data_IF_979959454170
#
_entry.id   IF_979959454170
#
_cell.length_a   1.000
_cell.length_b   1.000
_cell.length_c   1.000
_cell.angle_alpha   90.00
_cell.angle_beta   90.00
_cell.angle_gamma   90.00
#
_symmetry.space_group_name_H-M   'P 1'
#
loop_
_entity.id
_entity.type
_entity.pdbx_description
1 polymer ?
#
# COMPACT_ATOMS: atom_id res chain seq x y z
N UNK A 1 -18.68 34.72 -28.10
CA UNK A 1 -18.16 35.00 -26.83
C UNK A 1 -16.96 35.25 -26.72
N UNK A 2 -16.40 36.44 -26.41
CA UNK A 2 -14.82 36.59 -26.64
C UNK A 2 -14.06 35.48 -25.67
N UNK A 3 -13.62 34.44 -25.59
CA UNK A 3 -12.30 33.78 -24.85
C UNK A 3 -11.55 34.36 -24.43
N UNK A 4 -11.25 34.74 -22.92
CA UNK A 4 -10.22 35.21 -22.64
C UNK A 4 -8.94 35.00 -23.11
N UNK A 5 -8.30 36.02 -23.43
CA UNK A 5 -6.75 35.59 -23.26
C UNK A 5 -6.23 34.70 -22.62
N UNK A 6 -5.59 33.30 -23.28
CA UNK A 6 -4.92 32.30 -22.33
C UNK A 6 -3.64 33.40 -22.20
N UNK A 7 -3.55 33.23 -20.28
CA UNK A 7 -3.45 33.90 -19.80
C UNK A 7 -1.81 32.77 -19.70
N UNK A 8 -0.82 32.98 -21.14
CA UNK A 8 0.50 32.39 -20.60
C UNK A 8 1.41 32.66 -19.89
N UNK A 9 0.45 31.59 -18.14
CA UNK A 9 1.68 32.13 -17.00
C UNK A 9 3.33 31.78 -17.39
N UNK A 10 4.10 32.66 -16.94
CA UNK A 10 5.45 31.94 -17.37
C UNK A 10 5.70 31.50 -16.34
N UNK A 11 6.87 30.10 -16.44
CA UNK A 11 7.11 29.16 -15.95
C UNK A 11 7.81 29.51 -14.68
N UNK A 12 7.36 28.83 -13.70
CA UNK A 12 8.61 28.91 -11.86
C UNK A 12 9.63 29.87 -11.95
N UNK A 13 10.42 29.02 -12.33
CA UNK A 13 11.58 29.73 -12.62
C UNK A 13 12.11 31.03 -13.14
N UNK A 14 10.89 31.63 -14.29
CA UNK A 14 11.27 33.02 -14.65
C UNK A 14 10.80 33.92 -13.46
N UNK A 15 10.57 33.48 -12.34
CA UNK A 15 10.17 34.44 -11.33
C UNK A 15 11.47 34.27 -10.21
N UNK A 16 12.71 33.18 -10.19
CA UNK A 16 13.21 33.06 -9.25
C UNK A 16 13.83 34.54 -8.23
N UNK A 17 14.48 35.61 -9.36
CA UNK A 17 14.94 36.52 -9.14
C UNK A 17 14.16 37.43 -8.36
N UNK A 18 13.29 37.06 -8.60
CA UNK A 18 11.49 38.37 -8.49
C UNK A 18 10.99 37.84 -7.04
N UNK A 19 11.05 36.42 -7.11
CA UNK A 19 10.14 36.11 -5.65
C UNK A 19 10.64 36.45 -4.57
N UNK A 20 9.21 37.25 -3.94
CA UNK A 20 9.70 38.14 -2.78
C UNK A 20 10.35 37.48 -1.94
N UNK A 21 11.16 38.28 -1.00
CA UNK A 21 12.04 37.82 0.28
C UNK A 21 11.10 38.00 1.32
N UNK A 22 11.17 36.75 2.21
CA UNK A 22 10.46 36.80 3.03
C UNK A 22 11.33 35.64 4.17
N UNK A 23 11.05 36.45 5.63
CA UNK A 23 11.41 35.51 6.57
C UNK A 23 11.28 33.84 6.44
N UNK A 24 12.47 33.29 6.43
CA UNK A 24 11.75 32.08 6.62
C UNK A 24 10.84 31.62 7.93
N UNK A 25 9.58 30.34 7.70
CA UNK A 25 8.23 30.03 8.07
C UNK A 25 8.84 29.68 9.58
N UNK A 26 9.98 28.95 9.27
CA UNK A 26 10.45 27.76 9.88
C UNK A 26 10.25 26.18 9.19
N UNK A 27 9.40 26.23 8.56
CA UNK A 27 8.66 25.02 8.38
C UNK A 27 9.81 24.01 7.32
N UNK A 28 9.33 22.56 7.28
CA UNK A 28 10.77 21.88 7.02
C UNK A 28 10.50 21.89 5.29
N UNK A 29 9.71 22.15 4.69
CA UNK A 29 9.77 22.33 2.97
C UNK A 29 10.49 24.11 3.25
N UNK A 30 10.00 24.68 3.66
CA UNK A 30 10.78 26.14 3.73
C UNK A 30 12.04 25.81 3.49
N UNK A 31 12.91 25.24 5.01
CA UNK A 31 14.75 25.23 4.54
C UNK A 31 14.91 23.87 3.77
N UNK A 32 14.22 23.16 3.15
CA UNK A 32 15.00 22.43 2.21
C UNK A 32 14.87 22.65 0.90
N UNK A 33 13.69 23.11 0.39
CA UNK A 33 13.29 23.22 -0.93
C UNK A 33 13.42 24.92 -0.95
N UNK A 34 13.47 25.94 -0.42
CA UNK A 34 13.44 27.42 -0.11
C UNK A 34 11.56 27.97 -0.35
N UNK A 35 11.56 29.32 -0.13
CA UNK A 35 10.57 29.81 -0.33
C UNK A 35 9.75 29.80 -0.93
N UNK A 36 10.41 30.09 -2.64
CA UNK A 36 9.74 30.28 -3.96
C UNK A 36 9.05 28.79 -4.05
N UNK A 37 9.42 27.62 -3.24
CA UNK A 37 8.79 26.28 -3.85
C UNK A 37 8.07 26.06 -3.06
N UNK A 38 8.10 26.11 -2.02
CA UNK A 38 7.38 25.83 -0.91
C UNK A 38 5.92 27.32 -0.48
N UNK A 39 5.99 28.55 -1.06
CA UNK A 39 5.19 29.12 -1.49
C UNK A 39 4.39 29.22 -2.54
N UNK A 40 4.72 28.21 -4.05
CA UNK A 40 3.70 28.60 -4.74
C UNK A 40 3.27 26.93 -4.84
N UNK A 41 3.77 25.87 -3.93
CA UNK A 41 3.48 24.41 -3.36
C UNK A 41 2.27 24.82 -2.49
N UNK A 42 1.75 25.94 -1.95
CA UNK A 42 1.09 26.46 -0.85
C UNK A 42 -0.19 26.97 -1.63
N UNK A 43 0.27 27.75 -2.96
CA UNK A 43 -0.80 28.56 -3.72
C UNK A 43 -1.95 27.88 -4.33
N UNK A 44 -2.93 28.45 -3.79
CA UNK A 44 -4.72 28.05 -4.42
C UNK A 44 -4.96 27.57 -5.87
N UNK A 45 -3.22 28.22 -7.00
CA UNK A 45 -3.47 28.44 -8.13
C UNK A 45 -2.82 27.18 -8.83
N UNK A 46 -3.72 25.51 -8.87
CA UNK A 46 -2.63 24.21 -9.09
C UNK A 46 -1.91 24.59 -10.06
N UNK A 47 -1.98 25.28 -10.72
CA UNK A 47 -1.06 25.29 -11.83
C UNK A 47 0.30 26.32 -11.50
N UNK A 48 0.30 26.56 -10.41
CA UNK A 48 1.44 26.78 -9.60
C UNK A 48 2.02 25.94 -8.78
N UNK A 49 1.36 25.17 -8.04
CA UNK A 49 1.50 23.74 -7.46
C UNK A 49 2.23 23.22 -8.19
N UNK A 50 1.74 22.61 -9.72
CA UNK A 50 2.49 21.91 -10.78
C UNK A 50 3.62 22.26 -11.00
N UNK A 51 4.11 23.46 -11.60
CA UNK A 51 4.81 24.69 -11.59
C UNK A 51 6.03 23.94 -10.88
N UNK A 52 5.74 24.43 -9.16
CA UNK A 52 6.83 24.15 -8.03
C UNK A 52 7.33 22.50 -8.54
N UNK A 53 6.51 21.72 -8.49
CA UNK A 53 6.90 20.33 -8.56
C UNK A 53 7.89 19.94 -9.77
N UNK A 54 7.26 20.60 -10.51
CA UNK A 54 8.00 20.59 -12.21
C UNK A 54 9.49 21.06 -11.97
N UNK A 55 9.51 22.22 -11.28
CA UNK A 55 10.86 23.20 -11.02
C UNK A 55 11.73 22.20 -10.10
N UNK A 56 11.29 21.54 -9.06
CA UNK A 56 12.10 20.98 -8.21
C UNK A 56 12.42 19.98 -8.66
N UNK A 57 11.58 18.80 -9.34
CA UNK A 57 12.45 17.67 -10.21
C UNK A 57 13.83 18.12 -11.02
N UNK A 58 13.68 19.02 -11.48
CA UNK A 58 14.59 19.71 -12.56
C UNK A 58 15.96 19.83 -11.62
N UNK A 59 16.06 20.36 -10.11
CA UNK A 59 16.77 21.09 -9.29
C UNK A 59 16.72 20.33 -7.67
N UNK A 60 16.63 19.22 -7.90
CA UNK A 60 16.29 18.92 -6.45
C UNK A 60 17.82 18.66 -5.76
N UNK A 61 18.52 18.38 -6.73
CA UNK A 61 20.23 18.27 -5.97
C UNK A 61 20.55 19.76 -5.89
N UNK A 62 20.00 20.79 -5.88
CA UNK A 62 19.64 22.30 -5.39
C UNK A 62 19.46 22.16 -3.75
N UNK A 63 18.54 21.22 -3.58
CA UNK A 63 17.57 21.41 -2.26
C UNK A 63 18.47 21.13 -1.41
N UNK A 64 18.28 22.01 -0.26
CA UNK A 64 19.17 22.21 1.25
C UNK A 64 18.67 21.21 2.20
N UNK A 65 19.65 21.14 3.15
CA UNK A 65 19.65 20.28 4.08
C UNK A 65 19.83 18.66 4.18
N UNK A 66 19.98 17.67 5.17
CA UNK A 66 20.62 16.40 5.61
C UNK A 66 19.97 15.41 4.70
N UNK A 67 20.25 14.44 4.57
CA UNK A 67 19.47 13.23 3.72
C UNK A 67 17.92 13.04 4.36
N UNK A 68 17.67 12.85 5.49
CA UNK A 68 16.90 12.73 6.38
C UNK A 68 15.23 14.05 6.02
N UNK A 69 15.84 14.93 6.43
CA UNK A 69 15.35 16.33 5.88
C UNK A 69 14.91 16.31 4.45
N UNK A 70 15.33 15.67 3.36
CA UNK A 70 15.49 15.65 2.36
C UNK A 70 13.93 15.07 1.91
N UNK A 71 14.64 13.49 2.35
CA UNK A 71 13.13 12.33 2.03
C UNK A 71 11.86 12.40 3.27
N UNK A 72 11.78 13.57 3.85
CA UNK A 72 10.86 14.18 4.80
C UNK A 72 10.50 14.95 4.16
N UNK A 73 10.96 15.80 3.63
CA UNK A 73 9.93 17.14 2.47
C UNK A 73 9.57 16.73 1.21
N UNK A 74 10.04 16.00 1.22
CA UNK A 74 9.31 15.20 -0.68
C UNK A 74 7.93 14.64 0.10
N UNK A 75 8.15 13.29 0.82
CA UNK A 75 7.47 12.75 1.65
C UNK A 75 5.76 13.98 1.84
N UNK A 76 6.42 14.84 2.68
CA UNK A 76 5.32 16.20 2.87
C UNK A 76 4.78 16.33 1.36
N UNK A 77 5.59 16.84 0.17
CA UNK A 77 4.77 17.31 -1.13
C UNK A 77 4.32 15.82 -1.66
N UNK A 78 4.71 14.89 -1.37
CA UNK A 78 3.68 13.56 -2.00
C UNK A 78 2.29 13.35 -1.28
N UNK A 79 2.52 13.39 -0.04
CA UNK A 79 1.22 13.54 0.51
C UNK A 79 0.55 14.75 0.62
N UNK A 80 0.81 15.92 0.66
CA UNK A 80 0.21 17.17 0.09
C UNK A 80 -0.23 17.17 -1.04
N UNK A 81 0.23 16.45 -2.44
CA UNK A 81 -0.20 16.45 -3.75
C UNK A 81 -1.18 15.38 -3.79
N UNK A 82 -1.00 14.22 -3.17
CA UNK A 82 -2.06 13.16 -3.14
C UNK A 82 -3.38 13.92 -2.44
N UNK A 83 -3.68 14.70 -1.86
CA UNK A 83 -5.09 15.37 -1.57
C UNK A 83 -5.37 16.46 -2.57
N UNK A 84 -4.42 16.24 -3.39
CA UNK A 84 -5.06 17.84 -4.45
C UNK A 84 -5.93 17.36 -5.27
N UNK A 85 -6.92 17.89 -5.81
CA UNK A 85 -8.17 17.67 -6.42
C UNK A 85 -7.77 17.72 -8.04
N UNK A 86 -6.50 18.15 -8.60
CA UNK A 86 -6.07 18.18 -9.76
C UNK A 86 -4.88 17.48 -9.37
N UNK A 87 -5.15 16.05 -10.12
CA UNK A 87 -4.48 14.53 -10.46
C UNK A 87 -3.13 15.13 -11.42
N UNK A 88 -2.75 16.26 -11.83
CA UNK A 88 -1.40 16.97 -12.44
C UNK A 88 -0.28 17.00 -11.69
N UNK A 89 -1.12 17.77 -10.61
CA UNK A 89 0.05 18.15 -9.30
C UNK A 89 0.29 16.72 -8.54
N UNK A 90 -0.37 15.79 -8.27
CA UNK A 90 -0.08 14.50 -7.88
C UNK A 90 1.27 13.70 -8.56
N UNK A 91 1.28 14.07 -9.63
CA UNK A 91 1.35 13.27 -11.17
C UNK A 91 2.80 13.91 -10.83
N UNK A 92 2.97 15.14 -10.85
CA UNK A 92 4.18 15.97 -10.90
C UNK A 92 5.30 15.41 -9.61
N UNK A 93 4.56 15.74 -8.35
CA UNK A 93 5.43 15.07 -7.22
C UNK A 93 5.89 13.89 -7.04
N UNK A 94 5.41 13.12 -8.08
CA UNK A 94 6.07 11.81 -8.15
C UNK A 94 7.27 11.44 -8.98
N UNK A 95 7.07 12.86 -9.53
CA UNK A 95 8.67 13.11 -10.91
C UNK A 95 10.11 13.46 -9.42
N UNK A 96 9.16 14.06 -8.52
CA UNK A 96 10.21 15.06 -7.23
C UNK A 96 10.57 13.38 -6.96
N UNK A 97 9.86 12.57 -6.85
CA UNK A 97 9.77 11.62 -5.62
C UNK A 97 11.07 10.84 -6.74
N UNK A 98 10.90 9.89 -7.78
CA UNK A 98 11.93 9.41 -8.74
C UNK A 98 12.85 10.30 -8.43
N UNK A 99 13.43 11.15 -8.18
CA UNK A 99 14.80 11.92 -8.75
C UNK A 99 15.35 11.28 -7.31
N UNK A 100 14.58 11.63 -6.07
CA UNK A 100 14.76 11.25 -4.70
C UNK A 100 15.52 9.66 -4.63
N UNK A 101 14.27 9.19 -5.08
CA UNK A 101 15.40 7.55 -5.33
C UNK A 101 16.72 7.33 -5.81
N UNK A 102 16.41 8.43 -6.91
CA UNK A 102 18.23 8.61 -7.12
C UNK A 102 19.46 8.76 -6.44
N UNK A 103 18.95 10.07 -5.75
CA UNK A 103 19.42 10.91 -4.94
C UNK A 103 21.13 10.22 -4.12
N UNK A 104 21.95 10.56 -4.47
CA UNK A 104 23.47 10.10 -4.14
C UNK A 104 23.29 10.03 -2.43
N UNK A 105 22.81 11.14 -1.90
CA UNK A 105 22.72 11.77 -0.43
C UNK A 105 22.03 11.22 0.11
N UNK A 106 21.14 10.19 -0.34
CA UNK A 106 20.43 8.79 0.56
C UNK A 106 21.50 7.91 0.52
N UNK A 107 22.49 7.23 -0.30
CA UNK A 107 22.78 6.29 0.46
C UNK A 107 23.39 5.66 1.27
N UNK A 108 24.04 6.64 2.28
CA UNK A 108 24.23 6.43 3.43
C UNK A 108 23.22 6.20 4.21
N UNK A 109 21.97 6.47 4.46
CA UNK A 109 21.09 6.25 5.48
C UNK A 109 20.28 4.84 5.62
N UNK A 110 20.48 4.20 4.54
CA UNK A 110 20.30 2.49 4.02
C UNK A 110 18.87 2.62 4.00
N UNK A 111 18.17 1.33 3.84
CA UNK A 111 16.70 1.14 3.16
C UNK A 111 15.96 1.39 4.61
N UNK A 112 16.46 0.53 5.70
CA UNK A 112 15.47 1.09 6.92
C UNK A 112 15.14 2.43 7.62
N UNK A 113 16.52 3.22 7.40
CA UNK A 113 16.09 4.42 8.14
C UNK A 113 15.56 5.45 6.88
N UNK A 114 15.81 5.20 5.29
CA UNK A 114 14.82 5.73 4.33
C UNK A 114 13.50 5.29 4.28
N UNK A 115 13.17 3.97 4.76
CA UNK A 115 11.58 3.75 4.79
C UNK A 115 11.11 4.54 6.64
N UNK A 116 11.80 4.44 7.15
CA UNK A 116 11.36 5.46 8.45
C UNK A 116 11.04 6.51 8.36
N UNK A 117 11.79 7.39 7.68
CA UNK A 117 11.62 8.92 7.05
C UNK A 117 10.45 9.23 6.11
N UNK A 118 10.42 8.56 4.97
CA UNK A 118 8.98 8.17 4.31
C UNK A 118 7.97 8.15 5.18
N UNK A 119 8.25 7.36 6.31
CA UNK A 119 6.88 6.79 6.84
C UNK A 119 6.46 8.03 7.84
N UNK A 120 7.24 9.08 7.90
CA UNK A 120 7.54 9.96 9.09
C UNK A 120 7.68 9.83 10.65
N UNK A 121 8.37 8.88 10.73
CA UNK A 121 9.18 8.21 11.73
C UNK A 121 10.52 8.44 11.90
N UNK A 122 10.70 8.88 13.45
CA UNK A 122 11.81 9.81 13.64
C UNK A 122 13.28 8.55 13.80
N UNK A 123 13.07 7.44 14.55
CA UNK A 123 13.93 6.47 14.46
C UNK A 123 13.01 4.91 14.04
N UNK A 124 14.32 4.20 13.04
CA UNK A 124 14.04 3.51 13.01
C UNK A 124 13.99 2.11 13.51
N UNK A 125 14.99 2.42 15.09
CA UNK A 125 14.77 1.67 16.45
C UNK A 125 13.99 1.58 17.42
N UNK A 126 12.94 2.24 17.17
CA UNK A 126 11.93 2.99 18.35
C UNK A 126 10.31 1.72 17.73
N UNK A 127 10.22 1.11 19.20
CA UNK A 127 9.05 0.19 18.69
C UNK A 127 7.60 1.42 19.22
N UNK A 128 8.20 2.42 19.53
CA UNK A 128 6.96 3.37 19.67
C UNK A 128 7.76 5.37 18.77
N UNK A 129 8.05 4.76 17.96
CA UNK A 129 8.82 5.90 17.21
C UNK A 129 7.61 7.44 16.95
N UNK A 130 7.90 8.43 17.70
CA UNK A 130 6.92 9.35 17.69
C UNK A 130 7.13 9.48 16.17
N UNK A 131 5.58 10.16 15.45
CA UNK A 131 5.37 10.45 14.14
C UNK A 131 5.70 11.93 14.30
N UNK A 132 6.71 12.20 12.87
CA UNK A 132 7.28 13.57 12.77
C UNK A 132 6.76 14.30 11.75
N UNK A 133 5.90 13.49 11.07
CA UNK A 133 5.74 13.60 9.52
C UNK A 133 4.30 12.97 8.98
N UNK A 134 4.17 12.92 8.00
CA UNK A 134 3.22 12.15 7.00
C UNK A 134 3.47 11.26 7.04
N UNK A 135 2.82 9.85 6.90
CA UNK A 135 3.00 8.65 6.19
C UNK A 135 3.06 8.33 4.49
N UNK A 136 4.19 8.83 3.56
CA UNK A 136 3.92 8.82 1.96
C UNK A 136 3.70 7.48 1.34
N UNK A 137 4.29 6.59 1.70
CA UNK A 137 4.31 4.65 1.70
C UNK A 137 2.64 4.37 1.79
N UNK A 138 1.69 5.25 2.62
CA UNK A 138 0.51 5.10 2.96
C UNK A 138 -0.01 5.90 2.29
N UNK A 139 0.25 6.81 1.74
CA UNK A 139 -0.18 7.66 0.69
C UNK A 139 -0.37 7.65 -0.81
N UNK A 140 1.01 6.73 -1.14
CA UNK A 140 1.14 6.25 -2.19
C UNK A 140 0.30 4.77 -2.26
N UNK A 141 -0.35 4.35 -1.20
CA UNK A 141 -0.92 2.73 -1.49
C UNK A 141 -2.26 3.20 -1.27
N UNK A 142 -2.29 4.35 -0.83
CA UNK A 142 -3.71 5.02 -0.93
C UNK A 142 -4.76 5.63 -1.97
N UNK A 143 -3.35 6.29 -3.14
CA UNK A 143 -3.83 6.67 -4.20
C UNK A 143 -3.64 5.54 -5.40
N UNK A 144 -2.80 4.10 -5.22
CA UNK A 144 -2.94 3.05 -5.80
C UNK A 144 -4.47 2.18 -5.47
N UNK A 145 -5.16 2.34 -5.05
CA UNK A 145 -6.70 2.04 -4.93
C UNK A 145 -7.67 3.11 -4.85
N UNK A 146 -7.28 4.54 -4.75
CA UNK A 146 -8.38 5.38 -5.14
C UNK A 146 -9.60 4.99 -5.83
N UNK A 147 -10.26 5.39 -5.69
CA UNK A 147 -11.76 5.09 -6.83
C UNK A 147 -11.87 3.41 -7.32
N UNK A 148 -10.81 2.96 -6.51
CA UNK A 148 -11.19 1.05 -6.96
C UNK A 148 -9.99 0.79 -7.70
N UNK A 149 -8.82 1.67 -8.04
CA UNK A 149 -7.54 1.52 -9.08
C UNK A 149 -8.26 2.03 -10.74
N UNK A 150 -6.56 1.98 -11.08
CA UNK A 150 -6.87 2.20 -12.84
C UNK A 150 -5.16 1.47 -13.12
N UNK A 151 -5.77 0.83 -14.28
CA UNK A 151 -4.73 0.51 -15.12
C UNK A 151 -3.90 1.10 -16.43
N UNK A 152 -4.97 2.63 -16.72
CA UNK A 152 -4.22 3.21 -17.72
C UNK A 152 -3.02 4.21 -17.13
N UNK A 153 -1.86 3.84 -18.54
CA UNK A 153 -0.47 4.51 -17.90
C UNK A 153 -0.52 6.02 -16.94
N UNK A 154 -1.39 6.63 -17.93
CA UNK A 154 -1.53 8.03 -17.29
C UNK A 154 -2.68 8.43 -16.15
N UNK A 155 -3.10 7.12 -15.34
CA UNK A 155 -3.88 7.23 -14.30
C UNK A 155 -2.74 7.64 -12.97
N UNK A 156 -3.17 8.41 -11.95
CA UNK A 156 -2.96 8.36 -10.64
C UNK A 156 -2.43 7.16 -9.53
N UNK A 157 -3.46 6.27 -9.88
CA UNK A 157 -3.61 5.01 -9.71
C UNK A 157 -1.97 4.26 -9.80
N UNK A 158 -1.98 4.01 -11.21
CA UNK A 158 -1.13 3.46 -11.66
C UNK A 158 0.45 3.78 -11.57
N UNK A 159 0.30 5.63 -11.14
CA UNK A 159 1.42 6.01 -11.09
C UNK A 159 1.82 5.72 -9.35
N UNK A 160 0.81 6.01 -8.55
CA UNK A 160 1.37 5.35 -6.80
C UNK A 160 1.31 3.97 -7.04
N UNK A 161 1.19 2.85 -7.73
CA UNK A 161 1.60 2.01 -7.56
C UNK A 161 2.99 1.77 -8.20
N UNK A 162 3.09 2.40 -9.45
CA UNK A 162 4.40 2.28 -9.94
C UNK A 162 5.82 3.12 -8.79
N UNK A 163 5.53 3.67 -7.78
CA UNK A 163 6.11 4.98 -7.45
C UNK A 163 6.43 3.86 -5.93
N UNK A 164 5.33 2.84 -5.71
CA UNK A 164 5.75 2.08 -4.48
C UNK A 164 6.53 0.79 -4.97
N UNK A 165 6.48 0.70 -6.03
CA UNK A 165 7.57 -0.40 -6.77
C UNK A 165 8.92 0.04 -6.80
N UNK A 166 8.56 0.91 -7.42
CA UNK A 166 10.24 1.53 -7.20
C UNK A 166 11.41 1.99 -6.25
N UNK A 167 10.50 2.79 -4.72
CA UNK A 167 11.20 2.00 -3.44
C UNK A 167 11.74 0.96 -3.49
N UNK A 168 10.93 -0.42 -4.00
CA UNK A 168 12.05 -1.31 -3.31
C UNK A 168 12.97 -1.44 -4.77
N UNK A 169 12.05 -1.26 -6.19
CA UNK A 169 13.84 -1.56 -6.94
C UNK A 169 14.92 -0.80 -6.93
N UNK A 170 14.69 0.58 -6.32
CA UNK A 170 15.80 1.08 -6.24
C UNK A 170 16.53 0.60 -4.98
N UNK A 171 16.29 0.01 -4.23
CA UNK A 171 16.94 -0.49 -3.03
C UNK A 171 16.39 0.47 -1.71
N UNK A 172 15.94 1.60 -2.09
CA UNK A 172 15.36 2.39 -0.93
C UNK A 172 14.54 2.36 0.14
N UNK A 173 13.89 1.19 0.08
CA UNK A 173 12.77 0.80 0.66
C UNK A 173 12.49 -1.16 0.77
N UNK A 174 13.02 -1.46 2.22
CA UNK A 174 12.75 -2.89 1.54
C UNK A 174 11.38 -3.71 1.61
N UNK A 175 10.85 -4.46 0.85
CA UNK A 175 9.89 -5.18 0.34
C UNK A 175 8.82 -4.86 1.63
N UNK A 176 9.29 -5.59 2.72
CA UNK A 176 8.38 -6.12 3.65
C UNK A 176 7.42 -4.42 4.31
N UNK A 177 8.34 -3.38 4.04
CA UNK A 177 7.27 -2.20 3.97
C UNK A 177 6.48 -2.01 3.17
N UNK A 178 6.20 -2.14 1.93
CA UNK A 178 5.33 -1.85 1.20
C UNK A 178 4.81 -3.44 1.21
N UNK A 179 4.90 -4.68 1.77
CA UNK A 179 3.75 -5.66 1.22
C UNK A 179 3.01 -5.74 2.80
N UNK A 180 3.82 -5.49 4.11
CA UNK A 180 2.82 -5.22 5.19
C UNK A 180 1.65 -4.45 5.40
N UNK A 181 1.91 -3.29 5.02
CA UNK A 181 0.20 -2.54 4.53
C UNK A 181 -0.29 -2.92 3.57
N UNK A 182 0.48 -3.27 2.59
CA UNK A 182 -0.87 -4.25 1.59
C UNK A 182 -1.62 -4.90 1.86
N UNK A 183 -1.05 -6.02 2.52
CA UNK A 183 -1.10 -7.58 2.49
C UNK A 183 -2.44 -7.05 3.95
N UNK A 184 -2.15 -6.97 4.84
CA UNK A 184 -2.96 -6.31 5.83
C UNK A 184 -4.31 -5.49 5.46
N UNK A 185 -4.17 -4.19 4.51
CA UNK A 185 -5.45 -3.93 3.80
C UNK A 185 -6.41 -5.03 3.34
N UNK A 186 -5.16 -5.94 2.45
CA UNK A 186 -5.96 -6.90 1.59
C UNK A 186 -6.80 -7.74 2.32
N UNK A 187 -6.23 -8.22 4.28
CA UNK A 187 -6.67 -8.88 4.74
C UNK A 187 -8.12 -8.24 5.45
N UNK A 188 -7.91 -6.90 5.98
CA UNK A 188 -8.92 -5.89 6.40
C UNK A 188 -10.41 -6.31 5.70
N UNK A 189 -10.05 -6.14 4.57
CA UNK A 189 -11.38 -5.89 3.15
C UNK A 189 -11.85 -7.15 2.81
N UNK A 190 -10.92 -8.48 3.35
CA UNK A 190 -11.86 -9.28 3.08
C UNK A 190 -12.47 -10.23 4.63
N UNK A 191 -11.51 -9.71 5.58
CA UNK A 191 -12.59 -10.19 7.06
C UNK A 191 -14.06 -9.09 6.77
N UNK A 192 -13.92 -8.16 6.44
CA UNK A 192 -15.49 -7.10 6.00
C UNK A 192 -16.38 -7.57 5.41
N UNK A 193 -15.53 -8.07 4.32
CA UNK A 193 -16.79 -8.28 3.27
C UNK A 193 -16.95 -9.96 3.80
N UNK A 194 -16.85 -10.74 4.68
CA UNK A 194 -16.79 -12.24 5.22
C UNK A 194 -18.24 -12.17 6.85
N UNK A 195 -17.38 -10.53 7.24
CA UNK A 195 -18.19 -10.30 8.68
C UNK A 195 -19.82 -9.30 7.61
N UNK A 196 -19.85 -9.64 6.46
CA UNK A 196 -21.20 -8.61 5.86
C UNK A 196 -21.52 -7.29 6.27
N UNK A 197 -20.08 -6.85 6.45
CA UNK A 197 -20.24 -5.44 7.25
C UNK A 197 -20.70 -4.89 5.19
N UNK A 198 -21.69 -4.31 5.24
CA UNK A 198 -21.96 -3.76 4.12
C UNK A 198 -21.89 -2.32 3.91
N UNK A 199 -21.68 -2.08 2.88
CA UNK A 199 -21.78 -0.09 3.05
C UNK A 199 -22.53 0.45 3.22
N UNK A 200 -23.77 1.24 3.77
CA UNK A 200 -24.78 1.67 3.73
C UNK A 200 -25.09 2.69 2.83
N UNK A 201 -24.08 2.81 1.77
CA UNK A 201 -23.94 3.50 0.50
C UNK A 201 -24.18 2.39 -0.76
N UNK A 202 -24.69 2.67 -1.61
CA UNK A 202 -24.46 2.33 -2.83
C UNK A 202 -23.54 2.07 -3.78
N UNK A 203 -22.56 3.27 -3.75
CA UNK A 203 -21.13 4.17 -4.05
C UNK A 203 -20.31 3.06 -3.48
N UNK A 204 -20.29 2.76 -1.77
CA UNK A 204 -19.11 2.42 -1.55
C UNK A 204 -19.17 1.21 -1.27
N UNK A 205 -20.39 0.33 -1.46
CA UNK A 205 -20.45 -1.24 -1.86
C UNK A 205 -19.87 -1.76 -3.27
N UNK A 206 -20.18 -0.70 -4.19
CA UNK A 206 -19.81 -0.73 -5.61
C UNK A 206 -18.23 -0.33 -5.27
N UNK A 207 -17.23 -0.07 -4.39
CA UNK A 207 -15.91 0.45 -3.97
C UNK A 207 -15.18 -0.78 -3.85
N UNK A 208 -15.80 -1.42 -2.92
CA UNK A 208 -14.74 -2.15 -2.23
C UNK A 208 -14.12 -3.34 -2.76
N UNK A 209 -14.84 -4.25 -3.61
CA UNK A 209 -14.53 -5.16 -4.51
C UNK A 209 -13.46 -4.84 -5.66
N UNK A 210 -13.56 -3.27 -5.90
CA UNK A 210 -12.67 -2.48 -6.73
C UNK A 210 -11.16 -1.95 -6.23
N UNK A 211 -11.23 -1.85 -5.09
CA UNK A 211 -10.17 -1.76 -4.08
C UNK A 211 -9.47 -2.42 -3.89
N UNK A 212 -9.88 -3.85 -3.53
CA UNK A 212 -9.52 -5.40 -3.25
C UNK A 212 -8.81 -5.95 -4.36
N UNK A 213 -9.39 -5.26 -5.39
CA UNK A 213 -8.92 -6.02 -7.09
C UNK A 213 -7.45 -5.29 -6.98
N UNK A 214 -7.76 -4.02 -7.29
CA UNK A 214 -6.52 -3.42 -7.47
C UNK A 214 -5.26 -3.47 -6.41
N UNK A 215 -5.72 -3.60 -5.25
CA UNK A 215 -4.52 -3.90 -4.35
C UNK A 215 -4.33 -5.64 -4.84
N UNK A 216 -5.07 -6.58 -5.01
CA UNK A 216 -4.84 -7.92 -5.46
C UNK A 216 -3.22 -7.76 -6.44
N UNK A 217 -4.07 -6.72 -7.66
CA UNK A 217 -3.05 -6.64 -8.57
C UNK A 217 -1.53 -6.01 -8.14
N UNK A 218 -1.48 -5.27 -7.33
CA UNK A 218 -0.01 -4.18 -6.84
C UNK A 218 0.10 -5.47 -6.37
N UNK A 219 -0.22 -6.76 -5.60
CA UNK A 219 0.17 -7.46 -4.52
C UNK A 219 0.85 -8.54 -5.65
N UNK A 220 0.34 -8.48 -7.00
CA UNK A 220 0.38 -9.67 -7.98
C UNK A 220 1.92 -9.24 -8.52
N UNK A 221 1.87 -7.97 -8.92
CA UNK A 221 2.85 -7.56 -9.76
C UNK A 221 4.19 -7.51 -8.35
N UNK A 222 4.09 -7.02 -6.99
CA UNK A 222 5.32 -6.93 -6.46
C UNK A 222 5.48 -8.33 -6.26
N UNK A 223 4.96 -10.07 -6.46
CA UNK A 223 5.48 -11.35 -6.72
C UNK A 223 5.94 -11.36 -8.08
N UNK A 224 5.62 -10.61 -8.87
CA UNK A 224 6.49 -10.77 -10.95
C UNK A 224 7.67 -10.11 -10.53
N UNK A 225 7.71 -8.88 -10.19
CA UNK A 225 8.85 -7.74 -9.57
C UNK A 225 10.14 -8.48 -9.13
N UNK A 226 9.42 -9.03 -7.17
CA UNK A 226 10.61 -9.21 -6.49
C UNK A 226 10.83 -10.51 -6.27
N UNK A 227 9.64 -11.53 -6.38
CA UNK A 227 9.79 -12.83 -5.84
C UNK A 227 9.48 -13.03 -4.72
N UNK A 228 9.57 -14.21 -4.21
CA UNK A 228 9.52 -14.36 -2.62
C UNK A 228 10.66 -14.29 -1.88
N UNK A 229 10.86 -13.99 -0.67
CA UNK A 229 11.44 -13.72 0.66
C UNK A 229 11.67 -15.01 1.11
N UNK A 230 12.90 -15.39 1.73
CA UNK A 230 13.37 -16.79 2.83
C UNK A 230 12.67 -16.52 4.30
N UNK A 231 12.90 -15.03 4.34
CA UNK A 231 12.79 -14.64 5.73
C UNK A 231 11.62 -12.99 5.78
N UNK A 232 10.98 -13.02 6.97
CA UNK A 232 9.67 -11.47 6.68
C UNK A 232 8.64 -12.05 6.19
N UNK A 233 7.92 -11.13 5.49
CA UNK A 233 6.28 -10.82 5.47
C UNK A 233 5.64 -11.47 4.37
N UNK A 234 6.78 -11.12 3.05
CA UNK A 234 6.63 -11.45 1.66
C UNK A 234 6.80 -13.03 1.32
N UNK A 235 6.47 -13.77 2.51
CA UNK A 235 6.70 -15.58 2.16
C UNK A 235 4.85 -16.52 1.50
N UNK A 236 5.28 -17.12 1.37
CA UNK A 236 4.52 -18.20 0.53
C UNK A 236 3.54 -18.58 2.16
N UNK A 237 4.17 -18.97 3.07
CA UNK A 237 3.72 -19.27 4.13
C UNK A 237 2.31 -18.11 4.73
N UNK A 238 2.58 -17.13 4.53
CA UNK A 238 1.47 -15.90 4.88
C UNK A 238 0.83 -15.70 3.51
N UNK A 239 1.13 -15.25 2.51
CA UNK A 239 0.75 -14.68 0.95
C UNK A 239 -0.42 -15.60 0.89
N UNK A 240 0.18 -17.26 0.52
CA UNK A 240 -0.81 -18.13 0.09
C UNK A 240 -2.38 -18.30 0.86
N UNK A 241 -2.45 -17.97 2.35
CA UNK A 241 -3.75 -18.47 3.24
C UNK A 241 -4.58 -17.21 2.78
N UNK A 242 -4.18 -15.67 2.16
CA UNK A 242 -4.43 -14.44 1.75
C UNK A 242 -5.08 -14.69 0.60
N UNK A 243 -4.62 -15.18 -0.29
CA UNK A 243 -4.75 -15.36 -1.55
C UNK A 243 -5.91 -16.48 -2.22
N UNK A 244 -5.83 -17.50 -1.22
CA UNK A 244 -7.50 -18.43 -1.11
C UNK A 244 -8.15 -17.97 -0.54
N UNK A 245 -8.34 -17.19 0.48
CA UNK A 245 -9.32 -16.23 0.95
C UNK A 245 -9.87 -15.01 -0.05
N UNK A 246 -9.57 -14.51 -0.94
CA UNK A 246 -9.23 -13.72 -1.74
C UNK A 246 -10.35 -14.53 -3.19
N UNK A 247 -9.45 -15.54 -3.81
CA UNK A 247 -10.07 -16.70 -4.68
C UNK A 247 -11.06 -17.10 -4.47
N UNK A 248 -11.53 -17.08 -2.87
CA UNK A 248 -12.68 -17.27 -2.50
C UNK A 248 -14.03 -16.37 -2.54
N UNK A 249 -14.29 -15.14 -2.90
CA UNK A 249 -15.07 -14.39 -3.19
C UNK A 249 -15.90 -14.14 -3.46
N UNK A 250 -17.06 -13.21 -3.03
CA UNK A 250 -18.31 -13.63 -3.94
C UNK A 250 -17.83 -12.76 -5.39
N UNK A 251 -17.41 -11.99 -5.15
CA UNK A 251 -17.13 -11.08 -6.93
C UNK A 251 -15.38 -11.56 -7.57
N UNK A 252 -16.54 -11.74 -8.89
CA UNK A 252 -15.83 -12.29 -9.60
C UNK A 252 -14.08 -11.22 -10.23
N UNK A 253 -14.47 -10.04 -9.68
CA UNK A 253 -13.42 -9.27 -9.71
C UNK A 253 -12.07 -9.37 -9.02
N UNK A 254 -12.56 -9.78 -7.79
CA UNK A 254 -11.68 -10.09 -6.42
C UNK A 254 -11.12 -11.35 -6.90
N UNK A 255 -11.84 -12.60 -7.36
CA UNK A 255 -11.20 -13.64 -7.67
C UNK A 255 -10.34 -13.94 -8.58
N UNK A 256 -10.94 -13.10 -10.14
CA UNK A 256 -9.58 -13.07 -10.63
C UNK A 256 -7.95 -12.47 -10.60
N UNK A 257 -8.00 -11.55 -10.47
CA UNK A 257 -6.24 -11.25 -9.67
C UNK A 257 -5.64 -11.97 -8.67
N UNK A 258 -6.96 -12.51 -7.83
CA UNK A 258 -6.51 -13.18 -7.17
C UNK A 258 -5.87 -14.71 -7.43
N UNK A 259 -6.31 -15.22 -8.33
CA UNK A 259 -6.53 -16.53 -9.11
C UNK A 259 -5.44 -16.33 -9.81
N UNK A 260 -4.70 -14.76 -10.78
CA UNK A 260 -3.41 -14.38 -11.33
C UNK A 260 -2.52 -14.59 -9.99
N UNK A 261 -2.89 -14.13 -9.06
CA UNK A 261 -1.35 -13.69 -7.76
C UNK A 261 -0.91 -14.91 -7.44
N UNK A 262 -1.92 -16.21 -7.58
CA UNK A 262 -2.23 -17.49 -6.66
C UNK A 262 -0.95 -18.50 -8.23
N UNK A 263 -1.47 -18.49 -9.23
CA UNK A 263 -1.10 -19.00 -10.18
C UNK A 263 0.79 -18.26 -10.42
N UNK A 264 1.05 -16.93 -10.12
CA UNK A 264 2.23 -16.16 -9.90
C UNK A 264 3.29 -16.64 -8.68
N UNK A 265 2.48 -17.28 -7.68
CA UNK A 265 2.99 -18.01 -6.57
C UNK A 265 3.21 -19.41 -6.50
N UNK A 266 2.37 -19.94 -7.16
CA UNK A 266 3.14 -21.63 -7.70
C UNK A 266 3.95 -21.82 -8.72
N UNK A 267 4.06 -20.23 -9.99
CA UNK A 267 5.42 -20.64 -10.28
C UNK A 267 6.52 -20.31 -9.86
N UNK A 268 6.82 -19.16 -8.84
CA UNK A 268 7.73 -18.76 -7.77
C UNK A 268 7.86 -20.20 -7.35
N UNK A 269 7.24 -20.89 -6.26
CA UNK A 269 7.43 -22.19 -4.82
C UNK A 269 6.90 -23.04 -5.12
N UNK A 270 6.75 -23.56 -6.56
CA UNK A 270 5.91 -25.18 -6.57
C UNK A 270 4.52 -25.19 -6.61
N UNK A 271 4.13 -26.10 -6.77
CA UNK A 271 2.58 -26.28 -6.94
C UNK A 271 2.23 -26.49 -5.64
N UNK A 272 0.62 -26.80 -5.55
CA UNK A 272 0.07 -26.46 -4.26
C UNK A 272 -0.17 -27.89 -3.76
N UNK A 273 -0.45 -28.34 -2.48
CA UNK A 273 -0.88 -29.64 -2.10
C UNK A 273 -2.31 -29.60 -2.39
N UNK A 274 -2.84 -31.19 -2.27
CA UNK A 274 -3.96 -31.20 -2.57
C UNK A 274 -5.12 -30.75 -1.40
N UNK A 275 -4.50 -30.71 -0.05
CA UNK A 275 -5.29 -30.43 1.26
C UNK A 275 -5.51 -28.85 1.32
N UNK A 276 -4.74 -28.30 1.03
CA UNK A 276 -4.79 -26.44 0.66
C UNK A 276 -5.96 -26.39 -0.84
N UNK A 277 -5.79 -27.08 -1.57
CA UNK A 277 -6.65 -26.90 -2.96
C UNK A 277 -7.87 -27.22 -2.56
N UNK A 278 -8.24 -28.33 -2.13
CA UNK A 278 -9.28 -28.32 -1.23
C UNK A 278 -10.15 -27.68 -0.75
N UNK A 279 -9.29 -26.78 -0.01
CA UNK A 279 -10.27 -25.69 0.88
C UNK A 279 -10.71 -24.25 0.30
N UNK A 280 -10.37 -24.45 -0.78
CA UNK A 280 -11.11 -23.33 -2.13
C UNK A 280 -12.56 -24.15 -2.72
N UNK A 281 -13.68 -23.43 -2.90
CA UNK A 281 -14.89 -24.13 -3.47
C UNK A 281 -14.40 -24.22 -4.43
N UNK A 282 -15.47 -25.31 -5.24
CA UNK A 282 -15.08 -25.62 -6.06
C UNK A 282 -14.97 -24.71 -7.70
N UNK A 283 -15.82 -24.09 -7.50
CA UNK A 283 -16.53 -22.40 -8.44
C UNK A 283 -14.66 -22.22 -8.54
N UNK A 284 -14.42 -21.79 -7.21
CA UNK A 284 -12.68 -21.18 -7.07
C UNK A 284 -12.16 -21.93 -8.02
N UNK A 285 -12.02 -23.31 -7.77
CA UNK A 285 -10.86 -24.22 -8.38
C UNK A 285 -10.83 -24.20 -9.61
N UNK A 286 -12.26 -24.35 -10.00
CA UNK A 286 -11.86 -24.03 -11.67
C UNK A 286 -12.21 -22.90 -12.31
N UNK A 287 -12.37 -22.08 -11.85
CA UNK A 287 -11.84 -20.85 -12.73
C UNK A 287 -10.10 -20.65 -12.55
N UNK A 288 -9.58 -21.07 -11.15
CA UNK A 288 -7.93 -20.85 -11.04
C UNK A 288 -7.42 -21.77 -12.64
N UNK A 289 -8.21 -22.81 -12.18
CA UNK A 289 -7.50 -23.76 -13.10
C UNK A 289 -7.63 -23.61 -14.46
N UNK A 290 -8.98 -22.80 -15.19
CA UNK A 290 -8.82 -22.23 -16.71
C UNK A 290 -7.89 -21.35 -16.77
N UNK A 291 -7.62 -20.18 -15.53
CA UNK A 291 -6.65 -19.29 -15.64
C UNK A 291 -5.35 -19.93 -16.05
N UNK A 292 -5.07 -20.75 -15.61
CA UNK A 292 -3.70 -21.63 -15.32
C UNK A 292 -3.51 -22.60 -16.76
N UNK A 293 -4.56 -22.87 -17.30
CA UNK A 293 -4.44 -23.65 -18.61
C UNK A 293 -4.19 -22.98 -19.73
N UNK A 294 -4.25 -21.23 -19.34
CA UNK A 294 -3.63 -20.68 -20.54
C UNK A 294 -2.14 -20.45 -20.40
N UNK A 295 -1.40 -20.65 -19.40
CA UNK A 295 -0.08 -20.48 -18.92
C UNK A 295 0.77 -21.83 -19.22
N UNK A 296 2.24 -21.77 -20.17
CA UNK A 296 2.58 -22.75 -20.24
C UNK A 296 3.34 -23.22 -19.05
N UNK A 297 3.92 -24.61 -18.33
CA UNK A 297 4.89 -24.53 -17.58
C UNK A 297 4.30 -24.58 -16.24
N UNK A 298 3.28 -24.07 -16.09
CA UNK A 298 2.89 -24.47 -14.49
C UNK A 298 2.14 -25.30 -14.24
N UNK A 299 2.48 -26.20 -12.86
CA UNK A 299 2.05 -27.16 -12.70
C UNK A 299 0.78 -26.45 -11.17
N UNK A 300 -0.14 -26.34 -11.08
CA UNK A 300 -0.88 -26.00 -9.71
C UNK A 300 -0.91 -27.14 -8.77
N UNK A 301 -0.60 -28.12 -9.02
CA UNK A 301 -0.74 -29.17 -7.68
C UNK A 301 0.38 -29.93 -7.33
N UNK A 302 0.98 -30.24 -6.38
CA UNK A 302 2.12 -30.96 -6.50
C UNK A 302 1.69 -32.19 -5.05
N UNK A 303 2.81 -33.01 -5.23
CA UNK A 303 2.79 -34.36 -4.45
C UNK A 303 3.57 -34.15 -3.30
N UNK A 304 4.43 -33.12 -3.20
CA UNK A 304 5.49 -32.57 -2.66
C UNK A 304 4.88 -31.58 -2.01
N UNK A 305 4.78 -30.98 -0.56
CA UNK A 305 4.69 -30.13 0.60
C UNK A 305 5.97 -28.99 -0.17
N UNK A 306 5.48 -27.84 -0.30
CA UNK A 306 6.64 -26.72 -0.66
C UNK A 306 7.43 -26.50 1.27
N UNK A 307 8.66 -26.34 1.21
CA UNK A 307 9.28 -26.61 2.90
C UNK A 307 8.67 -25.28 3.15
N UNK A 308 8.40 -24.22 2.56
CA UNK A 308 7.82 -23.14 3.63
C UNK A 308 6.68 -22.57 3.84
N UNK A 309 5.36 -23.87 3.27
CA UNK A 309 4.16 -24.84 3.66
C UNK A 309 4.43 -25.13 5.30
N UNK A 310 5.16 -25.40 5.36
CA UNK A 310 5.75 -26.43 6.67
C UNK A 310 5.98 -25.73 7.92
N UNK A 311 6.75 -24.41 8.01
CA UNK A 311 7.37 -23.32 8.51
C UNK A 311 6.22 -22.71 9.67
N UNK A 312 6.66 -23.24 10.85
CA UNK A 312 5.27 -22.03 11.82
C UNK A 312 5.86 -21.32 12.04
N UNK A 313 4.28 -20.86 12.10
CA UNK A 313 4.18 -18.96 12.46
C UNK A 313 4.96 -18.50 13.36
N UNK A 314 4.92 -19.04 14.55
CA UNK A 314 6.32 -18.72 15.64
C UNK A 314 7.64 -17.94 15.51
N UNK A 315 8.00 -19.41 14.32
CA UNK A 315 9.17 -18.95 13.58
C UNK A 315 9.35 -17.87 12.79
N UNK A 316 8.29 -17.14 11.96
CA UNK A 316 8.14 -16.40 11.12
C UNK A 316 8.00 -15.08 12.19
N UNK A 317 7.10 -15.35 13.34
CA UNK A 317 6.68 -14.20 13.96
C UNK A 317 7.90 -13.48 14.78
N UNK A 318 9.23 -14.53 15.09
CA UNK A 318 10.23 -13.96 15.91
C UNK A 318 11.52 -13.63 14.94
N UNK A 319 10.85 -13.99 13.49
CA UNK A 319 11.92 -13.21 12.21
C UNK A 319 11.05 -11.59 11.84
N UNK A 320 9.79 -11.42 12.23
CA UNK A 320 9.29 -10.44 12.30
C UNK A 320 7.50 -10.63 12.81
N UNK A 321 7.78 -9.45 14.22
CA UNK A 321 6.27 -9.25 14.52
C UNK A 321 4.94 -9.28 13.94
N UNK A 322 4.95 -8.06 12.49
CA UNK A 322 4.05 -8.06 12.09
C UNK A 322 3.24 -9.52 11.31
N UNK A 323 3.92 -10.65 11.55
CA UNK A 323 3.58 -11.81 10.79
C UNK A 323 2.16 -12.12 11.67
N UNK A 324 2.47 -11.99 12.68
CA UNK A 324 1.24 -12.40 14.07
C UNK A 324 -0.03 -11.86 13.53
N UNK A 325 -0.48 -11.06 12.91
CA UNK A 325 -1.61 -10.50 12.15
C UNK A 325 -2.32 -11.27 11.39
N UNK A 326 -1.38 -12.42 10.72
CA UNK A 326 -1.78 -13.12 9.70
C UNK A 326 -2.05 -14.29 9.64
N UNK A 327 -2.99 -15.60 8.62
CA UNK A 327 -2.87 -16.36 9.16
C UNK A 327 -1.71 -17.52 8.17
N UNK A 328 -1.06 -18.06 8.73
CA UNK A 328 -0.43 -19.13 8.52
C UNK A 328 -0.41 -20.36 7.86
N UNK A 329 0.18 -20.45 6.58
CA UNK A 329 -0.61 -22.11 6.22
C UNK A 329 0.06 -23.43 7.22
N UNK A 330 0.76 -23.18 8.23
CA UNK A 330 1.11 -24.43 8.95
C UNK A 330 -0.14 -24.20 10.36
N UNK A 331 -0.81 -23.02 10.34
CA UNK A 331 -2.41 -23.24 10.89
C UNK A 331 -3.44 -23.47 10.17
N UNK A 332 -3.59 -24.08 8.99
CA UNK A 332 -4.50 -23.76 8.14
C UNK A 332 -4.84 -25.71 8.24
N UNK A 333 -5.58 -25.60 9.03
CA UNK A 333 -6.87 -27.12 9.16
C UNK A 333 -8.53 -26.58 8.37
N UNK A 334 -9.08 -27.38 8.14
CA UNK A 334 -10.83 -26.98 7.58
C UNK A 334 -11.58 -26.30 8.12
N UNK A 335 -11.04 -26.46 10.01
CA UNK A 335 -11.55 -25.75 11.07
C UNK A 335 -11.28 -24.22 10.88
N UNK A 336 -9.99 -24.28 10.96
CA UNK A 336 -9.38 -22.92 10.83
C UNK A 336 -9.98 -21.92 9.55
N UNK A 337 -9.91 -22.57 8.63
CA UNK A 337 -10.57 -22.32 7.80
C UNK A 337 -11.93 -21.86 7.42
N UNK A 338 -12.51 -22.70 7.90
CA UNK A 338 -14.03 -22.52 7.93
C UNK A 338 -14.38 -21.55 8.78
N UNK A 339 -13.52 -21.00 10.13
CA UNK A 339 -13.70 -19.41 10.73
C UNK A 339 -13.44 -18.55 9.79
N UNK A 340 -12.36 -18.58 9.24
CA UNK A 340 -11.72 -17.34 8.48
C UNK A 340 -12.37 -17.11 7.38
N UNK A 341 -13.37 -17.94 6.80
CA UNK A 341 -14.37 -17.71 5.89
C UNK A 341 -15.88 -17.30 6.26
N UNK A 342 -16.66 -17.67 7.66
CA UNK A 342 -17.30 -17.45 8.40
C UNK A 342 -17.48 -16.55 9.28
N UNK A 343 -16.49 -15.88 9.50
CA UNK A 343 -16.45 -15.11 10.72
C UNK A 343 -16.68 -13.94 10.85
N UNK A 344 -18.33 -13.53 11.45
CA UNK A 344 -18.96 -12.60 11.15
C UNK A 344 -18.93 -12.35 13.00
N UNK A 345 -17.55 -11.54 12.98
CA UNK A 345 -17.22 -10.99 14.34
C UNK A 345 -16.67 -12.54 15.72
N UNK A 346 -15.60 -12.34 15.70
CA UNK A 346 -14.88 -12.61 16.71
C UNK A 346 -13.40 -11.84 17.01
N UNK A 347 -14.13 -10.38 17.38
CA UNK A 347 -12.13 -9.71 17.39
C UNK A 347 -13.33 -8.47 18.15
N UNK A 348 -13.77 -8.62 19.28
CA UNK A 348 -13.88 -7.77 20.53
C UNK A 348 -15.16 -8.70 21.82
N UNK A 349 -14.06 -9.12 22.72
CA UNK A 349 -14.27 -9.63 24.18
C UNK A 349 -13.80 -9.73 24.82
N UNK A 350 -13.19 -8.65 25.48
CA UNK A 350 -12.05 -8.56 26.79
C UNK A 350 -12.98 -7.77 27.13
N UNK A 351 -13.64 -8.09 28.82
CA UNK A 351 -13.47 -7.14 29.60
C UNK A 351 -15.11 -5.89 29.85
N UNK A 352 -16.01 -6.40 30.17
CA UNK A 352 -17.11 -5.88 31.48
C UNK A 352 -17.81 -6.71 31.23
N UNK A 353 -18.46 -7.56 32.04
CA UNK A 353 -19.74 -7.84 32.77
C UNK A 353 -20.21 -7.12 33.99
N UNK A 354 -20.79 -5.80 33.66
CA UNK A 354 -21.25 -5.43 34.49
C UNK A 354 -22.98 -5.97 34.41
N UNK A 355 -22.92 -6.75 35.85
CA UNK A 355 -24.46 -7.49 36.07
C UNK A 355 -25.30 -5.62 36.48
N UNK A 356 -26.31 -5.48 35.47
CA UNK A 356 -27.41 -4.89 35.81
C UNK A 356 -28.22 -5.50 36.89
N UNK A 357 -28.69 -5.73 37.55
CA UNK A 357 -29.26 -6.32 38.96
C UNK A 357 -30.74 -5.16 38.54
N UNK A 358 -31.54 -5.32 37.95
CA UNK A 358 -33.40 -4.97 38.15
C UNK A 358 -33.84 -5.80 39.44
N UNK A 359 -33.65 -4.80 40.63
CA UNK A 359 -34.50 -5.35 41.50
C UNK A 359 -35.79 -4.37 41.27
N UNK A 360 -37.61 -4.96 41.28
CA UNK A 360 -38.39 -4.50 40.82
C UNK A 360 -39.26 -5.11 42.01
N UNK A 361 -39.63 -4.21 43.11
CA UNK A 361 -40.70 -3.98 43.85
C UNK A 361 -40.64 -3.02 44.17
N UNK A 362 -42.32 -2.18 43.94
CA UNK A 362 -43.70 -2.66 44.33
C UNK A 362 -44.20 -2.29 45.82
N UNK A 363 -45.07 -1.27 45.29
CA UNK A 363 -46.20 -0.67 45.66
C UNK A 363 -45.92 0.06 47.33
N UNK A 364 -46.95 1.33 47.67
CA UNK A 364 -46.82 2.19 48.27
C UNK A 364 -47.48 3.35 47.84
#
# INVERSE_FOLDING_TARGET
EEEAPAEELEPLAAFREQWPSRESDGSLLDRVVGPMVHDAFRSDQWRLRWEAMTYLSKHLAEASGEPADLVRAVGELVCGAAKDKMAKVFLASLAVFEELLTDARCDEMGPEGFAAHLRGIESPDGRDGARIGPDALQALLDQADAGGGSSTSSSPQQAAADAACSCVLHGRVPLDEVAFPLMRRIDERLQAEVAGQEPKDRKDKALGPKQLSANLKLLGRCLSSFGLQQSGLFRRALLLPLLLRAASSEHSKVRAPAGDAIINLMALSGGLEDRLWQLLPSKARKAVQRQAGTQEGISLLSAMPCGDDAVKKEVIVAEDPRAGSFLCVSELTPQIWAAAMNDAGAGGAEGSKAKGSKSRRGSG
#
